data_IF_424234781348
#
_entry.id   IF_424234781348
#
_cell.length_a   1.000
_cell.length_b   1.000
_cell.length_c   1.000
_cell.angle_alpha   90.00
_cell.angle_beta   90.00
_cell.angle_gamma   90.00
#
_symmetry.space_group_name_H-M   'P 1'
#
loop_
_entity.id
_entity.type
_entity.pdbx_description
1 polymer ?
#
# COMPACT_ATOMS: atom_id res chain seq x y z
N UNK A 1 11.77 -1.85 -1.69
CA UNK A 1 10.20 -1.17 -1.76
C UNK A 1 9.39 -1.78 -0.84
N UNK A 2 9.21 -2.38 -0.72
CA UNK A 2 7.91 -3.00 0.53
C UNK A 2 9.00 -2.84 2.10
N UNK A 3 10.30 -2.88 1.91
CA UNK A 3 10.88 -2.68 3.26
C UNK A 3 10.71 -1.30 3.85
N UNK A 4 10.56 -0.34 2.71
CA UNK A 4 10.53 1.26 2.96
C UNK A 4 8.75 0.94 3.63
N UNK A 5 8.24 0.48 2.73
CA UNK A 5 6.41 0.71 3.51
C UNK A 5 6.11 0.27 4.87
N UNK A 6 7.18 -0.76 4.92
CA UNK A 6 6.21 -1.64 6.32
C UNK A 6 7.39 -0.92 7.53
N UNK A 7 8.55 -0.08 6.61
CA UNK A 7 9.18 1.02 8.05
C UNK A 7 8.19 1.84 8.66
N UNK A 8 7.49 2.54 7.18
CA UNK A 8 6.56 3.83 7.24
C UNK A 8 5.26 2.83 8.17
N UNK A 9 5.01 1.64 8.12
CA UNK A 9 3.85 1.38 8.99
C UNK A 9 3.93 1.58 10.31
N UNK A 10 5.49 0.96 11.16
CA UNK A 10 6.02 0.69 11.99
C UNK A 10 6.04 1.74 12.67
N UNK A 11 6.59 3.20 11.47
CA UNK A 11 5.97 4.44 12.47
C UNK A 11 4.97 4.67 12.55
N UNK A 12 4.07 4.44 12.09
CA UNK A 12 2.83 5.27 11.88
C UNK A 12 2.36 4.24 13.31
N UNK A 13 2.18 3.26 13.87
CA UNK A 13 1.90 2.49 14.91
C UNK A 13 2.79 2.95 16.29
N UNK A 14 3.61 3.13 15.97
CA UNK A 14 4.53 4.07 17.10
C UNK A 14 4.36 5.36 17.48
N UNK A 15 3.74 6.20 16.42
CA UNK A 15 3.11 7.10 16.69
C UNK A 15 1.99 7.34 17.21
N UNK A 16 1.19 6.16 16.83
CA UNK A 16 -0.09 5.83 17.43
C UNK A 16 -0.25 5.62 18.98
N UNK A 17 1.19 4.83 19.18
CA UNK A 17 1.18 4.61 20.26
C UNK A 17 1.65 5.94 21.35
N UNK A 18 2.50 6.45 20.91
CA UNK A 18 2.89 7.76 21.26
C UNK A 18 1.87 8.69 21.72
N UNK A 19 0.55 9.23 20.32
CA UNK A 19 -0.38 9.96 20.67
C UNK A 19 -1.78 9.06 21.62
N UNK A 20 -1.57 7.95 22.51
CA UNK A 20 -1.70 7.28 23.19
C UNK A 20 -2.01 7.64 24.89
N UNK A 21 -0.37 8.20 24.60
CA UNK A 21 0.50 8.23 25.99
C UNK A 21 0.11 9.42 26.63
N UNK A 22 -0.70 9.37 27.88
CA UNK A 22 -1.45 10.84 28.91
C UNK A 22 -0.18 11.76 28.53
N UNK A 23 1.35 11.54 28.64
CA UNK A 23 2.31 12.28 29.06
C UNK A 23 2.47 13.32 27.85
N UNK A 24 1.95 12.51 26.55
CA UNK A 24 1.96 13.57 25.35
C UNK A 24 1.26 14.85 25.41
N UNK A 25 0.16 14.89 26.14
CA UNK A 25 -0.90 15.88 26.03
C UNK A 25 -0.44 17.21 26.85
N UNK A 26 0.62 16.71 28.15
CA UNK A 26 0.95 17.81 28.87
C UNK A 26 1.62 18.78 27.71
N UNK A 27 2.44 18.40 26.82
CA UNK A 27 2.97 18.76 25.70
C UNK A 27 2.69 19.40 24.39
N UNK A 28 1.76 20.36 24.69
CA UNK A 28 1.05 20.91 23.56
C UNK A 28 2.09 20.43 21.58
N UNK A 29 3.31 21.28 21.68
CA UNK A 29 4.02 21.28 20.31
C UNK A 29 4.45 19.79 20.12
N UNK A 30 4.14 18.76 21.11
CA UNK A 30 4.46 17.58 20.62
C UNK A 30 3.89 16.90 20.12
N UNK A 31 2.65 16.81 20.87
CA UNK A 31 1.42 16.63 20.29
C UNK A 31 0.99 16.74 18.87
N UNK A 32 0.88 17.92 18.89
CA UNK A 32 0.70 18.49 17.58
C UNK A 32 1.76 18.20 16.52
N UNK A 33 2.95 18.12 16.45
CA UNK A 33 4.04 17.38 15.89
C UNK A 33 3.71 15.76 15.88
N UNK A 34 3.25 15.25 16.72
CA UNK A 34 3.00 13.62 16.39
C UNK A 34 1.75 13.30 15.74
N UNK A 35 0.56 14.40 16.04
CA UNK A 35 -0.81 14.31 15.11
C UNK A 35 -0.38 14.74 13.56
N UNK A 36 0.41 15.36 13.79
CA UNK A 36 0.68 15.85 12.06
C UNK A 36 1.16 14.86 11.04
N UNK A 37 2.23 14.22 11.54
CA UNK A 37 3.19 13.09 11.16
C UNK A 37 2.26 11.98 11.09
N UNK A 38 1.80 11.83 12.12
CA UNK A 38 0.36 10.34 12.19
C UNK A 38 -0.52 11.23 10.82
N UNK A 39 -0.85 11.80 11.12
CA UNK A 39 -1.59 12.01 9.08
C UNK A 39 -1.74 12.35 8.21
N UNK A 40 -0.58 12.26 8.09
CA UNK A 40 0.88 12.52 7.15
C UNK A 40 0.96 11.32 6.57
N UNK A 41 1.51 10.25 7.50
CA UNK A 41 1.63 8.63 7.22
C UNK A 41 0.29 7.80 7.09
N UNK A 42 -0.65 8.29 7.26
CA UNK A 42 -1.92 7.28 7.73
C UNK A 42 -2.61 7.15 5.94
N UNK A 43 -2.61 8.51 5.49
CA UNK A 43 -2.53 7.87 3.74
C UNK A 43 -1.68 7.17 2.80
N UNK A 44 -0.57 7.13 3.37
CA UNK A 44 0.27 5.89 2.72
C UNK A 44 0.20 4.62 3.31
N UNK A 45 0.24 4.64 4.57
CA UNK A 45 -0.44 3.20 5.39
C UNK A 45 -1.32 3.01 4.62
N UNK A 46 -2.55 3.38 4.55
CA UNK A 46 -3.84 2.93 4.54
C UNK A 46 -3.87 2.53 2.87
N UNK A 47 -3.04 2.94 2.24
CA UNK A 47 -2.79 2.93 0.61
C UNK A 47 -2.01 1.58 0.54
N UNK A 48 -0.96 1.65 1.53
CA UNK A 48 -0.01 0.24 1.35
C UNK A 48 -1.12 -0.76 1.56
N UNK A 49 -1.91 -0.50 3.09
CA UNK A 49 -2.45 -1.75 2.90
C UNK A 49 -3.30 -2.38 2.53
N UNK A 50 -3.89 -1.21 1.09
CA UNK A 50 -4.57 -1.87 0.53
C UNK A 50 -4.16 -2.45 -1.09
N UNK A 51 -3.08 -1.80 -1.55
CA UNK A 51 -2.20 -2.62 -2.22
C UNK A 51 -1.65 -4.34 -1.85
N UNK A 52 -1.27 -4.40 -0.43
CA UNK A 52 -1.18 -5.78 0.00
C UNK A 52 -1.94 -6.11 -0.06
N UNK A 53 -3.22 -5.57 0.54
CA UNK A 53 -4.11 -7.00 0.68
C UNK A 53 -4.86 -6.97 -1.02
N UNK A 54 -4.48 -6.53 -2.20
CA UNK A 54 -4.92 -6.73 -3.50
C UNK A 54 -4.14 -8.00 -4.21
N UNK A 55 -2.34 -7.47 -3.34
CA UNK A 55 -1.75 -8.74 -4.07
C UNK A 55 -1.93 -9.79 -3.46
N UNK A 56 -2.17 -9.96 -2.22
CA UNK A 56 -2.41 -11.18 -1.48
C UNK A 56 -3.71 -11.85 -2.11
N UNK A 57 -4.56 -11.41 -2.86
CA UNK A 57 -5.59 -11.70 -3.50
C UNK A 57 -5.26 -11.79 -4.51
N UNK A 58 -4.52 -11.32 -5.42
CA UNK A 58 -4.17 -12.02 -6.54
C UNK A 58 -3.46 -12.78 -6.68
N UNK A 59 -2.53 -13.17 -5.20
CA UNK A 59 -1.97 -14.75 -5.65
C UNK A 59 -2.80 -15.98 -5.21
N UNK A 60 -4.27 -15.70 -4.11
CA UNK A 60 -4.73 -16.58 -3.40
C UNK A 60 -5.73 -16.52 -4.77
N UNK A 61 -5.89 -15.99 -5.72
CA UNK A 61 -6.77 -15.93 -7.26
C UNK A 61 -6.10 -16.72 -7.91
N UNK A 62 -4.75 -16.96 -8.02
CA UNK A 62 -4.08 -17.54 -8.86
C UNK A 62 -3.37 -18.79 -9.45
N UNK A 63 -4.08 -19.18 -7.55
CA UNK A 63 -3.90 -20.73 -6.67
C UNK A 63 -4.90 -21.19 -7.40
N UNK A 64 -6.17 -20.39 -7.25
CA UNK A 64 -7.45 -20.78 -7.69
C UNK A 64 -7.67 -21.14 -9.20
N UNK A 65 -6.44 -20.88 -10.08
CA UNK A 65 -6.71 -20.81 -11.35
C UNK A 65 -6.27 -22.01 -11.53
N UNK A 66 -5.27 -23.14 -10.75
CA UNK A 66 -5.36 -24.29 -10.73
C UNK A 66 -6.27 -25.43 -10.56
N UNK A 67 -7.01 -24.92 -10.09
CA UNK A 67 -8.53 -25.84 -9.40
C UNK A 67 -9.11 -26.26 -10.85
N UNK A 68 -9.61 -27.60 -10.35
CA UNK A 68 -10.29 -28.91 -11.34
C UNK A 68 -11.60 -27.73 -11.79
N UNK A 69 -11.82 -27.16 -11.34
CA UNK A 69 -13.63 -26.29 -11.49
C UNK A 69 -13.53 -25.66 -12.33
N UNK A 70 -13.73 -25.96 -13.65
CA UNK A 70 -14.06 -24.67 -14.22
C UNK A 70 -14.37 -22.84 -14.08
N UNK A 71 -15.80 -23.41 -12.90
CA UNK A 71 -16.22 -22.00 -12.83
C UNK A 71 -15.49 -21.68 -11.53
N UNK A 72 -14.78 -22.18 -10.98
CA UNK A 72 -13.82 -21.19 -9.91
C UNK A 72 -12.73 -21.00 -10.30
N UNK A 73 -11.95 -21.46 -11.83
CA UNK A 73 -10.87 -21.11 -12.82
C UNK A 73 -11.57 -19.59 -12.89
N UNK A 74 -12.74 -19.62 -14.08
CA UNK A 74 -13.50 -18.47 -13.88
C UNK A 74 -13.38 -17.20 -13.57
N UNK A 75 -14.10 -17.33 -12.34
CA UNK A 75 -13.95 -16.74 -11.38
C UNK A 75 -12.78 -16.15 -10.72
N UNK A 76 -11.76 -16.76 -10.63
CA UNK A 76 -10.30 -16.29 -10.31
C UNK A 76 -9.72 -15.46 -11.35
N UNK A 77 -9.93 -15.80 -12.69
CA UNK A 77 -9.59 -14.98 -13.87
C UNK A 77 -10.32 -13.77 -13.94
N UNK A 78 -11.61 -13.38 -13.21
CA UNK A 78 -11.83 -12.52 -13.30
C UNK A 78 -11.70 -11.45 -12.16
N UNK A 79 -11.62 -11.96 -10.97
CA UNK A 79 -10.90 -11.34 -10.42
C UNK A 79 -9.55 -10.94 -10.24
N UNK A 80 -8.68 -11.61 -10.67
CA UNK A 80 -7.35 -11.51 -10.81
C UNK A 80 -7.44 -9.91 -11.64
N UNK A 81 -8.24 -10.17 -13.12
CA UNK A 81 -8.18 -9.05 -13.89
C UNK A 81 -8.21 -7.93 -13.35
N UNK A 82 -9.78 -8.16 -12.49
CA UNK A 82 -10.10 -6.52 -11.71
C UNK A 82 -8.91 -6.04 -10.51
N UNK A 83 -8.67 -7.22 -10.22
CA UNK A 83 -7.33 -6.55 -8.72
C UNK A 83 -6.35 -6.14 -9.27
N UNK A 84 -5.64 -6.57 -10.55
CA UNK A 84 -4.91 -6.33 -11.12
C UNK A 84 -4.71 -4.61 -12.00
N UNK A 85 -6.12 -4.53 -12.51
CA UNK A 85 -6.11 -3.17 -12.50
C UNK A 85 -6.46 -1.87 -11.65
N UNK A 86 -6.60 -3.08 -10.37
CA UNK A 86 -6.60 -1.83 -9.61
C UNK A 86 -5.24 -1.49 -9.09
N UNK A 87 -4.07 -1.79 -9.31
CA UNK A 87 -2.84 -2.06 -8.61
C UNK A 87 -2.54 -0.81 -9.42
N UNK A 88 -1.99 -0.73 -10.57
CA UNK A 88 -1.54 0.55 -11.24
C UNK A 88 -1.90 2.08 -10.54
N UNK A 89 -3.06 2.11 -10.10
CA UNK A 89 -3.75 3.19 -9.32
C UNK A 89 -3.46 3.35 -8.18
N UNK A 90 -3.00 2.91 -7.49
CA UNK A 90 -3.00 2.37 -6.25
C UNK A 90 -1.03 3.02 -6.14
N UNK A 91 -0.36 2.05 -6.68
CA UNK A 91 0.97 2.32 -7.02
C UNK A 91 0.92 3.93 -7.45
N UNK A 92 0.15 4.42 -8.33
CA UNK A 92 0.57 5.89 -8.67
C UNK A 92 0.34 7.13 -7.48
N UNK A 93 -1.05 6.20 -6.36
CA UNK A 93 -1.19 7.15 -5.54
C UNK A 93 0.01 6.98 -4.38
N UNK A 94 0.41 5.68 -4.37
CA UNK A 94 1.70 5.54 -3.28
C UNK A 94 3.11 6.06 -3.86
N UNK A 95 2.93 6.64 -4.93
CA UNK A 95 4.05 6.84 -5.85
C UNK A 95 5.13 5.81 -5.48
N UNK A 96 4.82 4.52 -5.68
CA UNK A 96 6.23 3.36 -5.69
C UNK A 96 6.35 3.61 -7.20
N UNK A 97 7.90 3.63 -7.32
CA UNK A 97 8.71 3.74 -8.83
C UNK A 97 8.18 2.11 -9.40
N UNK A 98 7.39 1.88 -9.80
CA UNK A 98 6.80 0.38 -10.03
C UNK A 98 7.48 -0.17 -11.32
N UNK A 99 7.51 0.62 -12.69
CA UNK A 99 7.96 0.71 -13.95
C UNK A 99 9.58 0.90 -13.70
N UNK A 100 10.44 0.68 -12.69
CA UNK A 100 11.38 1.74 -12.56
C UNK A 100 12.53 1.01 -14.00
N UNK A 101 12.04 1.29 -14.19
CA UNK A 101 12.57 1.21 -15.53
C UNK A 101 11.82 1.46 -16.57
N UNK A 102 11.17 1.75 -16.42
CA UNK A 102 11.34 2.88 -16.97
C UNK A 102 11.19 3.19 -17.43
N UNK A 103 11.26 3.30 -17.69
CA UNK A 103 11.13 4.37 -17.72
C UNK A 103 10.99 4.58 -17.89
N UNK A 104 11.06 4.77 -18.24
CA UNK A 104 11.47 5.78 -18.76
C UNK A 104 11.69 5.50 -19.63
N UNK A 105 11.55 5.58 -19.72
CA UNK A 105 10.97 6.90 -19.43
C UNK A 105 11.60 7.18 -20.58
N UNK A 106 11.44 7.12 -20.71
CA UNK A 106 11.69 7.68 -20.79
C UNK A 106 11.87 8.26 -21.12
N UNK A 107 11.63 8.09 -21.26
CA UNK A 107 11.28 9.42 -20.93
C UNK A 107 11.79 9.51 -21.25
N UNK A 108 11.97 9.24 -21.48
CA UNK A 108 12.06 9.68 -21.16
C UNK A 108 12.40 10.73 -21.67
N UNK A 109 12.44 10.23 -22.26
CA UNK A 109 12.77 10.73 -22.06
C UNK A 109 12.81 11.42 -22.70
N UNK A 110 12.90 11.54 -22.81
CA UNK A 110 12.82 12.46 -22.69
C UNK A 110 13.29 13.10 -22.70
N UNK A 111 13.22 12.54 -23.16
CA UNK A 111 13.36 13.62 -23.44
C UNK A 111 13.75 13.76 -23.41
#
# INVERSE_FOLDING_TARGET
MFAKLQGLEKKYMELEQALADPAVYNDQEQYRKLTKAHADLKDVVELFRKYRSLSEQIEENKELLHDSDPEIKEMAETEIREDEAQLPELERQLKIPVSYTHLTLPTICSV
#
